data_IF_311644871772
#
_entry.id   IF_311644871772
#
_cell.length_a   1.000
_cell.length_b   1.000
_cell.length_c   1.000
_cell.angle_alpha   90.00
_cell.angle_beta   90.00
_cell.angle_gamma   90.00
#
_symmetry.space_group_name_H-M   'P 1'
#
loop_
_entity.id
_entity.type
_entity.pdbx_description
1 polymer ?
#
# COMPACT_ATOMS: atom_id res chain seq x y z
N UNK A 1 11.61 5.22 1.30
CA UNK A 1 11.57 4.15 2.32
C UNK A 1 11.90 3.35 3.00
N UNK A 2 11.31 2.19 1.85
CA UNK A 2 12.37 0.83 1.76
C UNK A 2 13.38 0.78 1.75
N UNK A 3 14.09 1.29 0.54
CA UNK A 3 15.24 1.56 0.65
C UNK A 3 16.22 1.64 1.38
N UNK A 4 15.57 2.95 2.29
CA UNK A 4 16.33 3.25 3.30
C UNK A 4 15.97 2.15 4.65
N UNK A 5 15.33 1.91 4.91
CA UNK A 5 14.95 0.52 5.89
C UNK A 5 16.09 -0.38 5.81
N UNK A 6 15.72 -0.96 4.15
CA UNK A 6 17.51 -2.25 3.89
C UNK A 6 18.50 -1.40 4.19
N UNK A 7 18.93 -0.11 4.09
CA UNK A 7 19.99 0.14 3.84
C UNK A 7 20.00 0.04 5.53
N UNK A 8 19.61 0.58 6.80
CA UNK A 8 19.82 0.66 7.85
C UNK A 8 19.62 -0.79 8.46
N UNK A 9 19.07 -1.41 8.11
CA UNK A 9 18.98 -3.21 8.57
C UNK A 9 20.69 -3.81 8.13
N UNK A 10 21.29 -3.49 7.38
CA UNK A 10 22.33 -4.24 6.88
C UNK A 10 23.89 -3.10 7.65
N UNK A 11 23.48 -2.01 8.67
CA UNK A 11 24.30 -1.29 9.46
C UNK A 11 25.63 -0.46 8.98
N UNK A 12 26.48 -0.65 8.95
CA UNK A 12 27.76 -0.06 8.32
C UNK A 12 27.95 -0.63 7.04
N UNK A 13 27.61 -1.92 6.42
CA UNK A 13 27.69 -2.54 5.29
C UNK A 13 26.70 -2.24 4.10
N UNK A 14 25.58 -1.33 4.74
CA UNK A 14 24.55 -0.47 3.58
C UNK A 14 25.15 0.60 3.70
N UNK A 15 26.30 1.25 3.95
CA UNK A 15 26.66 2.69 3.78
C UNK A 15 28.18 2.56 3.12
N UNK A 16 28.59 1.34 2.44
CA UNK A 16 29.35 1.19 1.67
C UNK A 16 29.29 0.90 0.47
N UNK A 17 29.79 1.69 -0.64
CA UNK A 17 29.37 2.18 -2.30
C UNK A 17 29.45 0.81 -2.71
N UNK A 18 30.08 -0.08 -2.81
CA UNK A 18 30.34 -1.55 -3.18
C UNK A 18 28.72 -2.21 -2.80
N UNK A 19 28.16 -1.90 -1.95
CA UNK A 19 26.96 -2.71 -1.92
C UNK A 19 25.92 -1.90 -2.51
N UNK A 20 26.09 -0.97 -3.02
CA UNK A 20 25.30 -0.10 -4.06
C UNK A 20 24.16 0.10 -3.44
N UNK A 21 23.88 -0.10 -1.90
CA UNK A 21 22.16 0.53 -1.78
C UNK A 21 22.40 1.37 -1.51
N UNK A 22 23.02 2.33 -1.13
CA UNK A 22 22.95 3.86 -1.27
C UNK A 22 23.11 4.58 -2.63
N UNK A 23 23.51 4.00 -3.56
CA UNK A 23 23.78 4.60 -5.02
C UNK A 23 21.87 3.96 -5.41
N UNK A 24 21.55 3.13 -5.39
CA UNK A 24 19.71 2.91 -5.77
C UNK A 24 18.99 3.56 -4.95
N UNK A 25 19.34 4.11 -3.26
CA UNK A 25 18.29 4.70 -3.02
C UNK A 25 18.77 6.41 -3.41
N UNK A 26 19.37 7.00 -4.02
CA UNK A 26 19.57 8.23 -4.58
C UNK A 26 18.98 8.02 -5.83
N UNK A 27 19.03 6.97 -6.76
CA UNK A 27 18.66 7.03 -7.94
C UNK A 27 16.63 6.99 -8.43
N UNK A 28 16.42 6.19 -6.98
CA UNK A 28 15.26 6.07 -7.05
C UNK A 28 14.06 7.41 -6.12
N UNK A 29 15.10 7.93 -5.42
CA UNK A 29 14.60 9.28 -4.84
C UNK A 29 13.76 10.05 -5.99
N UNK A 30 14.45 10.64 -6.93
CA UNK A 30 13.68 11.10 -8.40
C UNK A 30 12.80 10.58 -8.74
N UNK A 31 12.04 9.34 -8.70
CA UNK A 31 10.81 9.09 -9.23
C UNK A 31 9.80 9.50 -8.01
N UNK A 32 10.14 10.09 -7.04
CA UNK A 32 9.34 10.92 -6.21
C UNK A 32 8.99 12.38 -7.04
N UNK A 33 9.46 12.68 -7.89
CA UNK A 33 9.25 14.39 -8.20
C UNK A 33 9.17 13.88 -10.05
N UNK A 34 10.43 13.28 -10.75
CA UNK A 34 10.11 13.23 -12.04
C UNK A 34 8.90 12.43 -12.47
N UNK A 35 8.28 12.68 -13.43
CA UNK A 35 7.03 13.02 -14.49
C UNK A 35 6.09 13.21 -13.31
N UNK A 36 6.09 14.07 -12.24
CA UNK A 36 5.18 14.64 -11.30
C UNK A 36 5.36 14.57 -10.19
N UNK A 37 5.45 15.59 -9.35
CA UNK A 37 5.34 15.31 -8.24
C UNK A 37 4.65 14.98 -7.15
N UNK A 38 4.78 14.16 -6.34
CA UNK A 38 4.22 12.70 -5.74
C UNK A 38 2.78 13.45 -4.95
N UNK A 39 2.96 14.76 -4.13
CA UNK A 39 1.81 15.20 -3.84
C UNK A 39 0.73 15.88 -4.86
N UNK A 40 1.08 16.21 -6.07
CA UNK A 40 1.03 16.90 -7.11
C UNK A 40 -0.51 15.62 -7.67
N UNK A 41 0.30 15.01 -8.19
CA UNK A 41 0.06 13.28 -8.45
C UNK A 41 -1.34 12.81 -7.84
N UNK A 42 -0.97 12.63 -6.22
CA UNK A 42 -2.11 12.13 -5.72
C UNK A 42 -3.69 13.35 -5.37
N UNK A 43 -3.32 14.53 -5.54
CA UNK A 43 -4.16 15.90 -5.95
C UNK A 43 -4.96 14.88 -7.07
N UNK A 44 -4.39 14.79 -8.23
CA UNK A 44 -4.60 14.48 -9.61
C UNK A 44 -5.87 13.03 -9.98
N UNK A 45 -5.26 12.20 -8.52
CA UNK A 45 -6.26 10.66 -8.29
C UNK A 45 -7.22 11.43 -7.67
N UNK A 46 -7.49 11.74 -6.30
CA UNK A 46 -8.31 12.47 -5.80
C UNK A 46 -9.72 12.95 -6.37
N UNK A 47 -8.87 14.01 -7.17
CA UNK A 47 -9.41 15.18 -8.37
C UNK A 47 -10.57 13.78 -9.64
N UNK A 48 -9.81 13.36 -9.87
CA UNK A 48 -10.59 12.43 -10.85
C UNK A 48 -11.41 11.42 -10.29
N UNK A 49 -11.51 11.05 -8.91
CA UNK A 49 -12.35 9.82 -8.41
C UNK A 49 -13.42 10.75 -7.87
N UNK A 50 -13.44 12.18 -7.65
CA UNK A 50 -14.67 13.26 -7.19
C UNK A 50 -15.38 13.64 -8.72
N UNK A 51 -14.49 13.45 -9.54
CA UNK A 51 -15.11 13.69 -11.30
C UNK A 51 -15.92 12.95 -11.36
N UNK A 52 -15.80 11.47 -11.42
CA UNK A 52 -16.17 10.57 -11.92
C UNK A 52 -17.49 10.04 -10.80
N UNK A 53 -17.28 10.54 -9.99
CA UNK A 53 -18.49 9.93 -8.41
C UNK A 53 -19.58 11.08 -8.65
N UNK A 54 -19.18 12.30 -8.63
CA UNK A 54 -20.54 13.31 -9.54
C UNK A 54 -20.83 13.26 -10.23
N UNK A 55 -20.28 12.64 -11.34
CA UNK A 55 -21.05 12.88 -12.99
C UNK A 55 -21.80 11.23 -12.60
N UNK A 56 -21.61 10.54 -11.90
CA UNK A 56 -22.09 9.00 -11.87
C UNK A 56 -23.62 9.39 -11.13
N UNK A 57 -23.20 10.31 -9.71
CA UNK A 57 -24.30 10.71 -8.95
C UNK A 57 -25.29 10.69 -9.67
N UNK A 58 -24.73 12.34 -10.54
CA UNK A 58 -26.31 13.23 -10.87
C UNK A 58 -26.88 12.32 -12.03
N UNK A 59 -26.11 11.65 -12.62
CA UNK A 59 -26.81 10.94 -13.94
C UNK A 59 -27.50 9.49 -13.24
N UNK A 60 -27.87 9.04 -12.14
CA UNK A 60 -28.22 8.07 -11.39
C UNK A 60 -27.63 7.31 -12.42
N UNK A 61 -25.86 7.07 -12.57
CA UNK A 61 -25.49 5.74 -13.74
C UNK A 61 -24.87 4.65 -12.53
N UNK A 62 -24.25 3.56 -12.79
CA UNK A 62 -23.44 2.78 -11.93
C UNK A 62 -21.66 2.83 -12.56
N UNK A 63 -21.25 2.51 -11.55
CA UNK A 63 -20.13 2.95 -11.58
C UNK A 63 -19.15 2.28 -12.19
N UNK A 64 -18.68 2.66 -13.24
CA UNK A 64 -17.65 1.78 -14.59
C UNK A 64 -16.41 2.22 -14.71
N UNK A 65 -15.84 3.28 -14.39
CA UNK A 65 -14.29 3.38 -14.69
C UNK A 65 -13.30 3.52 -12.91
N UNK A 66 -12.06 3.19 -13.00
CA UNK A 66 -11.51 4.04 -12.11
C UNK A 66 -11.44 2.81 -10.66
N UNK A 67 -11.47 1.55 -11.21
CA UNK A 67 -12.11 0.58 -9.84
C UNK A 67 -13.15 1.11 -8.70
N UNK A 68 -13.99 2.32 -9.07
CA UNK A 68 -15.00 2.19 -8.27
C UNK A 68 -16.58 1.22 -8.43
N UNK A 69 -16.53 0.27 -9.01
CA UNK A 69 -17.49 -0.75 -9.40
C UNK A 69 -17.89 -1.26 -7.70
N UNK A 70 -16.96 -1.39 -7.10
CA UNK A 70 -17.33 -1.87 -5.54
C UNK A 70 -18.46 -1.15 -5.14
N UNK A 71 -18.19 0.32 -5.38
CA UNK A 71 -19.37 1.66 -4.86
C UNK A 71 -20.72 0.99 -5.46
N UNK A 72 -21.43 0.12 -6.31
CA UNK A 72 -22.54 -0.35 -7.01
C UNK A 72 -23.08 -1.23 -6.06
N UNK A 73 -22.34 -2.16 -4.96
CA UNK A 73 -22.98 -2.78 -4.30
C UNK A 73 -23.18 -2.38 -2.87
N UNK A 74 -23.47 -3.26 -1.66
CA UNK A 74 -24.19 -3.03 -0.37
C UNK A 74 -22.86 -2.24 0.59
N UNK A 75 -22.41 -1.53 1.05
CA UNK A 75 -21.77 -1.34 2.01
C UNK A 75 -20.79 -2.39 2.75
N UNK A 76 -19.56 -2.48 2.73
CA UNK A 76 -19.17 -3.78 3.54
C UNK A 76 -19.32 -3.85 4.99
N UNK A 77 -19.77 -4.39 5.52
CA UNK A 77 -19.67 -4.55 7.06
C UNK A 77 -18.62 -5.43 7.69
N UNK A 78 -17.94 -4.47 8.86
CA UNK A 78 -17.11 -5.26 8.80
C UNK A 78 -17.00 -5.75 10.55
N UNK A 79 -16.06 -7.27 10.86
CA UNK A 79 -16.26 -7.60 11.85
C UNK A 79 -16.22 -6.96 13.07
N UNK A 80 -16.70 -6.89 14.09
CA UNK A 80 -16.60 -6.39 15.15
C UNK A 80 -14.82 -7.07 15.82
N UNK A 81 -14.95 -8.08 15.60
CA UNK A 81 -13.79 -8.65 16.45
C UNK A 81 -12.82 -9.19 15.37
N UNK A 82 -11.68 -8.83 14.94
CA UNK A 82 -10.52 -9.27 13.91
C UNK A 82 -9.68 -10.88 14.90
N UNK A 83 -9.89 -11.85 14.05
CA UNK A 83 -9.04 -13.07 14.64
C UNK A 83 -8.08 -13.44 13.33
N UNK A 84 -7.37 -14.29 13.65
CA UNK A 84 -5.95 -14.36 12.31
C UNK A 84 -6.92 -14.40 11.23
N UNK A 85 -7.64 -15.54 11.30
CA UNK A 85 -8.33 -16.43 9.86
C UNK A 85 -9.26 -14.79 9.20
N UNK A 86 -9.63 -14.18 9.76
CA UNK A 86 -10.28 -13.19 9.55
C UNK A 86 -9.36 -11.63 8.56
N UNK A 87 -8.41 -11.75 9.59
CA UNK A 87 -7.48 -10.91 9.19
C UNK A 87 -6.69 -11.06 7.72
N UNK A 88 -6.23 -12.93 7.32
CA UNK A 88 -6.12 -13.47 6.39
C UNK A 88 -7.04 -13.89 5.12
N UNK A 89 -8.40 -13.66 5.32
CA UNK A 89 -9.19 -13.94 4.11
C UNK A 89 -9.31 -12.48 3.21
N UNK A 90 -9.28 -12.97 1.95
CA UNK A 90 -9.25 -11.97 0.79
C UNK A 90 -10.70 -11.56 0.91
N UNK A 91 -11.61 -11.88 1.08
CA UNK A 91 -13.05 -11.29 1.48
C UNK A 91 -12.81 -9.98 2.52
N UNK A 92 -12.31 -10.13 3.65
CA UNK A 92 -12.33 -9.03 4.88
C UNK A 92 -11.07 -7.98 3.98
N UNK A 93 -10.24 -8.64 3.57
CA UNK A 93 -9.34 -7.44 3.02
C UNK A 93 -9.68 -6.66 1.76
N UNK A 94 -10.34 -7.51 0.78
CA UNK A 94 -10.91 -6.23 -0.05
C UNK A 94 -12.13 -5.61 0.88
N UNK A 95 -13.10 -6.26 1.32
CA UNK A 95 -14.14 -5.51 1.83
C UNK A 95 -13.47 -4.11 2.91
N UNK A 96 -12.23 -4.32 3.51
CA UNK A 96 -11.77 -3.11 4.38
C UNK A 96 -11.27 -2.11 3.87
N UNK A 97 -10.43 -2.13 2.39
CA UNK A 97 -10.40 -1.40 1.52
C UNK A 97 -11.32 -0.36 0.78
N UNK A 98 -11.91 -1.51 0.67
CA UNK A 98 -13.37 -1.37 -0.77
C UNK A 98 -14.37 0.06 0.44
N UNK A 99 -14.26 -0.28 1.62
CA UNK A 99 -14.98 0.46 2.81
C UNK A 99 -14.14 1.74 2.83
N UNK A 100 -12.95 1.58 3.15
CA UNK A 100 -11.90 2.92 3.69
C UNK A 100 -12.25 3.98 2.23
N UNK A 101 -12.11 3.22 0.92
CA UNK A 101 -11.87 4.25 -0.48
C UNK A 101 -13.08 4.81 -0.28
N UNK A 102 -14.37 3.73 -0.35
CA UNK A 102 -15.91 4.70 -0.50
C UNK A 102 -16.18 5.68 0.48
N UNK A 103 -15.81 5.92 2.02
CA UNK A 103 -16.55 6.24 2.41
C UNK A 103 -15.30 7.36 2.85
N UNK A 104 -13.94 7.45 2.13
CA UNK A 104 -13.23 8.77 1.92
C UNK A 104 -13.58 9.22 0.84
N UNK A 105 -14.24 8.96 -0.07
CA UNK A 105 -14.75 9.72 -1.23
C UNK A 105 -16.11 10.34 -0.87
N UNK A 106 -16.72 9.48 -0.24
CA UNK A 106 -18.31 9.97 0.11
C UNK A 106 -17.96 11.36 1.10
N UNK A 107 -16.98 11.17 1.91
CA UNK A 107 -16.44 12.81 2.83
C UNK A 107 -16.60 13.67 1.83
N UNK A 108 -14.99 13.79 0.75
CA UNK A 108 -14.19 14.60 0.42
C UNK A 108 -15.37 15.03 -0.70
N UNK A 109 -16.08 14.15 -1.29
CA UNK A 109 -17.15 14.97 -1.83
C UNK A 109 -18.26 16.18 -1.07
N UNK A 110 -19.14 15.27 0.11
CA UNK A 110 -19.53 16.37 0.59
C UNK A 110 -18.94 17.12 0.99
N UNK A 111 -17.74 17.43 2.09
CA UNK A 111 -16.67 18.61 2.23
C UNK A 111 -16.75 19.70 1.08
N UNK A 112 -16.28 19.28 -0.08
CA UNK A 112 -16.17 20.01 -1.35
C UNK A 112 -17.69 20.47 -1.17
N UNK A 113 -19.07 19.78 -1.54
CA UNK A 113 -19.79 20.43 -1.93
C UNK A 113 -20.39 21.85 -0.58
N UNK A 114 -19.95 21.25 0.81
CA UNK A 114 -20.14 22.25 1.60
C UNK A 114 -19.73 23.66 1.44
N UNK A 115 -17.77 23.40 0.79
CA UNK A 115 -17.40 24.69 0.96
C UNK A 115 -17.93 25.41 -0.45
N UNK A 116 -18.23 24.62 -1.46
CA UNK A 116 -19.13 25.24 -3.10
C UNK A 116 -20.33 26.15 -1.89
N UNK A 117 -21.28 25.64 -1.49
CA UNK A 117 -22.40 25.66 -0.75
C UNK A 117 -22.59 26.94 -0.64
N UNK A 118 -20.55 27.56 0.20
CA UNK A 118 -20.49 28.86 0.68
C UNK A 118 -20.17 29.86 -0.12
N UNK A 119 -20.17 29.77 -1.26
CA UNK A 119 -19.75 30.28 -2.47
C UNK A 119 -18.71 30.54 -2.78
N UNK A 120 -18.06 29.16 -2.06
CA UNK A 120 -16.29 29.17 -2.77
C UNK A 120 -16.15 28.90 -3.92
N UNK A 121 -15.27 28.86 -3.98
CA UNK A 121 -14.41 27.89 -5.70
C UNK A 121 -13.98 26.52 -5.34
N UNK A 122 -14.33 25.75 -6.64
CA UNK A 122 -14.05 24.51 -6.78
C UNK A 122 -12.28 24.00 -6.28
N UNK A 123 -11.63 24.92 -6.43
CA UNK A 123 -10.23 24.67 -6.39
C UNK A 123 -10.30 25.34 -4.97
N UNK A 124 -10.24 26.24 -4.53
CA UNK A 124 -10.46 26.40 -3.06
C UNK A 124 -10.78 25.56 -1.71
N UNK A 125 -11.86 24.93 -2.48
CA UNK A 125 -12.47 23.94 -1.81
C UNK A 125 -11.64 22.64 -2.02
N UNK A 126 -10.90 22.55 -2.92
CA UNK A 126 -9.99 21.17 -3.12
C UNK A 126 -8.52 21.31 -2.15
N UNK A 127 -8.23 22.74 -1.97
CA UNK A 127 -7.07 22.85 -1.04
C UNK A 127 -6.96 22.44 0.04
N UNK A 128 -8.29 23.46 0.69
CA UNK A 128 -8.75 23.33 2.44
C UNK A 128 -8.88 21.81 2.49
N UNK A 129 -9.28 20.69 1.21
CA UNK A 129 -9.73 19.04 1.84
C UNK A 129 -8.23 18.45 1.35
N UNK A 130 -7.10 19.38 1.36
CA UNK A 130 -5.86 18.13 1.20
C UNK A 130 -5.72 17.08 1.77
N UNK A 131 -5.50 17.47 2.43
CA UNK A 131 -5.36 15.99 3.63
C UNK A 131 -6.32 14.63 3.48
N UNK A 132 -7.66 14.87 2.89
CA UNK A 132 -8.23 13.93 3.15
C UNK A 132 -8.60 13.81 1.49
N UNK A 133 -7.89 14.60 0.49
CA UNK A 133 -7.45 13.75 -0.66
C UNK A 133 -6.55 13.06 -0.50
N UNK A 134 -5.12 13.15 0.61
CA UNK A 134 -4.36 12.22 0.25
C UNK A 134 -4.54 11.29 1.03
N UNK A 135 -5.32 11.11 1.78
CA UNK A 135 -6.24 9.74 2.53
C UNK A 135 -7.02 8.80 1.83
N UNK A 136 -7.57 9.64 0.72
CA UNK A 136 -8.61 9.09 -0.72
C UNK A 136 -7.28 8.47 -1.72
N UNK A 137 -6.66 9.40 -2.34
CA UNK A 137 -5.91 8.84 -3.27
C UNK A 137 -4.82 7.50 -2.39
N UNK A 138 -4.36 7.01 -1.46
CA UNK A 138 -3.69 6.54 -1.04
C UNK A 138 -4.63 5.09 -0.80
N UNK A 139 -5.59 5.33 -0.41
CA UNK A 139 -6.63 4.23 -0.18
C UNK A 139 -6.48 3.89 -1.56
N UNK A 140 -7.48 4.85 -2.61
CA UNK A 140 -7.49 4.47 -4.08
C UNK A 140 -6.43 3.36 -4.60
N UNK A 141 -4.91 3.95 -4.85
CA UNK A 141 -3.68 3.34 -4.62
C UNK A 141 -3.66 1.94 -3.89
N UNK A 142 -3.73 1.65 -2.77
CA UNK A 142 -3.90 0.65 -1.85
C UNK A 142 -4.68 -0.13 -2.19
N UNK A 143 -5.63 -0.42 -2.48
CA UNK A 143 -6.38 -0.99 -2.84
C UNK A 143 -6.49 -1.21 -4.49
N UNK A 144 -6.09 -0.62 -5.61
CA UNK A 144 -5.41 -1.79 -6.81
C UNK A 144 -4.56 -1.93 -6.62
N UNK A 145 -3.36 -1.71 -5.72
CA UNK A 145 -2.36 -2.94 -5.49
C UNK A 145 -2.87 -4.12 -4.85
N UNK A 146 -3.61 -4.10 -4.11
CA UNK A 146 -4.46 -5.17 -3.21
C UNK A 146 -5.17 -6.21 -4.36
N UNK A 147 -5.64 -5.46 -5.05
CA UNK A 147 -6.76 -6.38 -6.45
C UNK A 147 -5.50 -6.99 -7.16
N UNK A 148 -4.40 -6.06 -7.62
CA UNK A 148 -3.67 -6.54 -8.36
C UNK A 148 -2.51 -7.87 -7.95
N UNK A 149 -2.63 -7.85 -6.44
CA UNK A 149 -2.13 -9.01 -6.13
C UNK A 149 -3.26 -10.35 -6.06
N UNK A 150 -4.37 -10.09 -5.51
CA UNK A 150 -5.26 -11.11 -5.65
C UNK A 150 -5.67 -11.76 -6.99
N UNK A 151 -5.23 -10.98 -7.66
CA UNK A 151 -5.82 -11.77 -9.48
C UNK A 151 -4.70 -12.33 -9.90
N UNK A 152 -3.67 -12.22 -9.36
CA UNK A 152 -1.85 -12.77 -9.39
C UNK A 152 -2.56 -14.00 -8.89
N UNK A 153 -2.28 -13.95 -7.56
CA UNK A 153 -2.94 -15.13 -6.71
C UNK A 153 -3.78 -16.16 -7.47
N UNK A 154 -5.05 -15.73 -7.58
CA UNK A 154 -5.85 -16.28 -8.15
C UNK A 154 -5.38 -17.44 -9.19
N UNK A 155 -4.67 -16.67 -10.30
CA UNK A 155 -4.18 -17.45 -11.87
C UNK A 155 -3.50 -18.76 -11.16
N UNK A 156 -3.02 -18.89 -10.15
CA UNK A 156 -1.62 -19.60 -9.10
C UNK A 156 -3.08 -21.35 -9.32
N UNK A 157 -2.34 -22.29 -9.44
CA UNK A 157 -2.81 -23.66 -9.24
C UNK A 157 -2.20 -23.63 -7.60
N UNK A 158 -3.53 -24.40 -7.28
CA UNK A 158 -3.16 -25.17 -5.58
C UNK A 158 -1.57 -25.50 -5.13
N UNK A 159 -1.43 -25.35 -4.41
CA UNK A 159 -0.16 -25.64 -3.73
C UNK A 159 0.44 -24.31 -3.16
N UNK A 160 2.14 -24.89 -3.07
CA UNK A 160 3.30 -23.86 -2.44
C UNK A 160 3.50 -22.41 -2.60
N UNK A 161 3.02 -22.51 -3.76
CA UNK A 161 3.57 -20.85 -4.61
C UNK A 161 2.06 -20.19 -4.15
N UNK A 162 1.14 -20.47 -4.74
CA UNK A 162 -0.52 -19.83 -4.10
C UNK A 162 -0.26 -19.50 -2.55
N UNK A 163 0.38 -20.67 -1.61
CA UNK A 163 0.27 -20.78 0.03
C UNK A 163 1.12 -19.26 0.33
N UNK A 164 2.50 -19.51 -0.51
CA UNK A 164 3.36 -18.25 0.44
C UNK A 164 2.84 -16.61 -0.77
N UNK A 165 2.07 -16.76 -1.81
CA UNK A 165 1.55 -15.36 -2.43
C UNK A 165 0.40 -15.19 -1.67
N UNK A 166 -0.40 -15.84 -1.19
CA UNK A 166 -1.31 -15.56 -0.13
C UNK A 166 -1.03 -15.12 1.00
N UNK A 167 0.64 -15.22 1.85
CA UNK A 167 0.86 -15.17 3.06
C UNK A 167 1.57 -13.37 2.42
N UNK A 168 2.36 -13.14 1.56
CA UNK A 168 2.97 -12.10 1.21
C UNK A 168 1.51 -10.69 0.82
N UNK A 169 0.08 -11.77 0.20
CA UNK A 169 -0.63 -9.98 0.60
C UNK A 169 -0.84 -10.32 1.56
N UNK A 170 -1.26 -11.05 2.57
CA UNK A 170 -1.76 -10.76 4.03
C UNK A 170 -0.78 -9.95 4.40
N UNK A 171 0.21 -10.02 4.18
CA UNK A 171 1.54 -8.87 4.75
C UNK A 171 1.28 -7.62 4.25
N UNK A 172 0.74 -7.45 2.99
CA UNK A 172 0.47 -6.23 2.09
C UNK A 172 -0.38 -5.63 2.85
N UNK A 173 -1.45 -6.55 2.80
CA UNK A 173 -2.76 -5.38 3.81
C UNK A 173 -2.44 -5.26 4.54
N UNK A 174 -2.34 -6.37 5.39
CA UNK A 174 -2.15 -6.11 7.33
C UNK A 174 -0.64 -5.00 7.51
N UNK A 175 0.02 -4.76 6.53
CA UNK A 175 0.66 -3.11 6.67
C UNK A 175 0.20 -1.98 6.36
N UNK A 176 -0.63 -1.88 5.08
CA UNK A 176 -1.64 -0.70 5.20
C UNK A 176 -2.18 -0.72 6.19
N UNK A 177 -3.21 -2.05 6.69
CA UNK A 177 -3.97 -1.43 8.10
C UNK A 177 -3.05 -1.29 9.17
N UNK A 178 -1.97 -1.50 9.37
CA UNK A 178 -0.95 -0.85 10.89
C UNK A 178 -0.89 -0.22 10.79
N UNK A 179 -0.15 0.74 9.53
CA UNK A 179 0.43 1.61 9.05
C UNK A 179 -0.23 3.04 9.37
N UNK A 180 -1.35 2.90 8.20
CA UNK A 180 -2.14 3.88 7.73
C UNK A 180 -3.33 4.53 9.13
N UNK A 181 -2.38 5.63 9.91
CA UNK A 181 -3.68 6.85 10.64
C UNK A 181 -4.97 6.87 10.09
N UNK A 182 -5.45 6.68 9.07
CA UNK A 182 -6.60 6.58 8.36
C UNK A 182 -7.68 5.89 9.27
N UNK A 183 -7.24 4.54 9.31
CA UNK A 183 -7.64 3.34 10.02
C UNK A 183 -8.65 3.90 11.28
N UNK A 184 -7.80 4.44 11.98
CA UNK A 184 -8.41 5.31 13.57
C UNK A 184 -8.73 6.26 13.49
N UNK A 185 -8.17 7.10 12.46
CA UNK A 185 -8.90 8.67 12.74
C UNK A 185 -10.60 8.56 12.07
N UNK A 186 -11.06 7.89 10.89
CA UNK A 186 -11.85 7.48 10.61
C UNK A 186 -12.84 6.38 11.20
N UNK A 187 -12.41 5.14 12.42
CA UNK A 187 -12.80 4.55 12.79
C UNK A 187 -13.28 3.26 11.81
N UNK A 188 -12.37 3.09 11.17
CA UNK A 188 -12.54 1.61 9.99
C UNK A 188 -12.05 0.44 11.12
N UNK A 189 -11.56 0.78 12.45
CA UNK A 189 -10.87 -0.17 13.22
C UNK A 189 -10.81 0.35 14.62
N UNK A 190 -11.18 -0.14 15.19
CA UNK A 190 -10.93 -0.34 16.98
C UNK A 190 -9.72 -0.24 17.10
N UNK A 191 -9.21 0.31 18.50
CA UNK A 191 -7.72 -0.09 18.76
C UNK A 191 -7.63 -1.37 18.96
N UNK A 192 -8.33 -1.89 19.58
CA UNK A 192 -8.27 -3.62 19.65
C UNK A 192 -7.81 -4.59 18.44
N UNK A 193 -8.67 -4.11 17.51
CA UNK A 193 -8.44 -4.96 16.16
C UNK A 193 -6.77 -4.15 15.42
N UNK A 194 -6.71 -2.83 15.40
CA UNK A 194 -5.38 -2.24 15.62
C UNK A 194 -4.05 -2.97 16.20
N UNK A 195 -4.42 -3.28 16.91
CA UNK A 195 -3.60 -4.42 18.17
C UNK A 195 -3.87 -5.81 17.43
N UNK A 196 -4.73 -6.02 17.02
CA UNK A 196 -5.19 -7.50 16.16
C UNK A 196 -4.09 -7.57 15.27
N UNK A 197 -3.89 -6.61 14.49
CA UNK A 197 -3.21 -6.38 12.53
C UNK A 197 -1.85 -6.64 13.31
N UNK A 198 -1.52 -5.58 13.90
CA UNK A 198 -0.17 -5.60 14.66
C UNK A 198 0.33 -7.39 14.83
N UNK A 199 -0.16 -8.19 16.21
CA UNK A 199 0.67 -9.08 16.35
C UNK A 199 0.35 -10.09 15.17
N UNK A 200 -0.56 -10.02 13.87
CA UNK A 200 -1.01 -10.94 13.17
C UNK A 200 0.49 -10.64 11.92
N UNK A 201 0.70 -9.32 11.90
CA UNK A 201 2.08 -8.92 11.18
C UNK A 201 3.30 -9.32 11.71
N UNK A 202 3.26 -9.64 12.85
CA UNK A 202 4.70 -10.57 13.92
C UNK A 202 4.60 -11.93 13.42
N UNK A 203 3.30 -12.41 13.38
CA UNK A 203 3.14 -13.44 13.28
C UNK A 203 3.58 -14.02 12.01
N UNK A 204 3.17 -13.34 10.81
CA UNK A 204 3.18 -13.10 9.20
C UNK A 204 4.87 -13.03 8.81
N UNK A 205 5.82 -12.37 9.62
CA UNK A 205 7.07 -11.97 9.46
C UNK A 205 7.68 -12.99 9.53
N UNK A 206 7.39 -14.04 10.92
CA UNK A 206 7.94 -15.91 11.24
C UNK A 206 7.74 -16.49 10.44
N UNK A 207 6.41 -16.31 9.82
CA UNK A 207 5.71 -17.60 8.73
C UNK A 207 6.84 -17.14 7.27
N UNK A 208 7.11 -16.04 7.04
CA UNK A 208 7.61 -15.53 5.95
C UNK A 208 9.11 -16.17 6.02
N UNK A 209 9.58 -15.90 6.96
CA UNK A 209 11.02 -15.85 7.04
C UNK A 209 11.70 -17.11 6.71
N UNK A 210 11.41 -18.50 6.72
CA UNK A 210 11.89 -19.32 5.67
C UNK A 210 11.98 -19.11 4.24
N UNK A 211 11.36 -17.94 3.90
CA UNK A 211 10.95 -17.97 2.31
C UNK A 211 11.65 -16.74 1.81
N UNK A 212 12.14 -15.86 2.89
CA UNK A 212 12.72 -14.65 2.74
C UNK A 212 13.58 -15.06 1.54
N UNK A 213 14.49 -15.78 1.43
CA UNK A 213 15.76 -15.57 0.83
C UNK A 213 15.27 -15.95 -1.08
N UNK A 214 14.21 -17.30 -0.90
CA UNK A 214 13.52 -17.46 -2.12
C UNK A 214 12.56 -16.41 -3.04
N UNK A 215 11.78 -16.11 -1.74
CA UNK A 215 11.45 -14.56 -2.79
C UNK A 215 11.96 -13.71 -3.37
N UNK A 216 13.27 -13.12 -2.82
CA UNK A 216 14.17 -12.17 -3.71
C UNK A 216 15.04 -13.11 -4.32
N UNK A 217 15.52 -14.23 -4.43
CA UNK A 217 16.38 -14.33 -5.46
C UNK A 217 14.85 -15.10 -6.58
N UNK A 218 13.86 -15.27 -6.69
CA UNK A 218 12.99 -15.06 -7.50
C UNK A 218 12.74 -14.39 -8.46
N UNK A 219 13.17 -13.09 -8.14
CA UNK A 219 13.12 -11.65 -9.04
C UNK A 219 14.42 -11.85 -10.05
N UNK A 220 15.17 -13.37 -9.94
CA UNK A 220 15.98 -13.32 -10.71
C UNK A 220 17.28 -11.99 -11.46
N UNK A 221 17.41 -11.20 -10.31
CA UNK A 221 18.59 -10.37 -10.50
C UNK A 221 20.08 -10.91 -11.07
N UNK A 222 20.63 -10.69 -11.79
CA UNK A 222 22.13 -11.27 -12.01
C UNK A 222 22.93 -11.26 -10.43
N UNK A 223 23.80 -11.58 -10.51
CA UNK A 223 25.11 -11.69 -9.66
C UNK A 223 25.77 -10.16 -9.70
N UNK A 224 25.95 -9.79 -10.90
CA UNK A 224 26.56 -8.50 -11.56
C UNK A 224 25.82 -7.52 -11.47
N UNK A 225 24.93 -7.53 -10.83
CA UNK A 225 24.22 -6.33 -10.37
C UNK A 225 24.01 -6.01 -8.71
N UNK A 226 24.92 -7.30 -8.04
CA UNK A 226 24.42 -7.35 -6.70
C UNK A 226 25.74 -6.86 -6.25
N UNK A 227 25.78 -5.92 -4.69
CA UNK A 227 27.43 -5.82 -4.02
C UNK A 227 27.81 -7.37 -3.23
N UNK A 228 28.70 -7.34 -2.75
CA UNK A 228 29.94 -8.12 -2.19
C UNK A 228 28.44 -8.78 -0.65
N UNK A 229 27.49 -7.83 0.10
CA UNK A 229 26.34 -7.51 1.17
C UNK A 229 25.50 -9.01 0.39
N UNK A 230 25.56 -9.48 -0.73
CA UNK A 230 24.55 -10.38 -1.09
C UNK A 230 25.03 -12.05 -1.36
N UNK A 231 26.59 -11.60 -1.18
CA UNK A 231 27.50 -13.14 -1.40
C UNK A 231 28.14 -13.27 0.32
N UNK A 232 29.03 -13.53 0.07
CA UNK A 232 30.38 -13.61 0.88
C UNK A 232 31.14 -12.22 1.59
N UNK A 233 30.28 -11.56 2.00
CA UNK A 233 31.03 -10.39 2.94
C UNK A 233 31.67 -10.29 3.46
N UNK A 234 32.38 -11.23 4.54
CA UNK A 234 33.39 -11.41 5.30
C UNK A 234 34.17 -11.75 4.75
N UNK A 235 34.69 -12.43 3.63
CA UNK A 235 35.70 -12.50 3.06
C UNK A 235 36.00 -11.38 1.46
N UNK A 236 35.22 -10.71 1.39
CA UNK A 236 35.07 -9.25 0.83
C UNK A 236 36.17 -8.11 1.59
N UNK A 237 35.32 -8.29 3.05
CA UNK A 237 36.01 -7.05 3.48
C UNK A 237 37.17 -7.63 4.84
N UNK A 238 37.90 -8.91 4.05
CA UNK A 238 39.35 -9.76 4.98
C UNK A 238 40.51 -9.21 4.10
N UNK A 239 41.34 -8.67 4.42
CA UNK A 239 42.47 -8.25 4.27
C UNK A 239 43.34 -8.77 3.46
N UNK A 240 43.76 -8.63 2.35
CA UNK A 240 44.68 -9.46 1.45
C UNK A 240 45.77 -9.42 1.96
N UNK A 241 46.22 -11.04 2.71
CA UNK A 241 47.84 -10.90 3.62
C UNK A 241 48.50 -10.56 2.40
N UNK A 242 49.26 -9.46 2.50
CA UNK A 242 50.60 -9.13 1.96
C UNK A 242 51.76 -10.08 2.07
#
# INVERSE_FOLDING_TARGET
RTLQECREAVGGQGVKTENVVGHLKGEFDVQTTFEGDNNVLMQLVSKALFAEYVSCKKRNKPFKGLGLQHMNSSRPVLPTQLTSCTLRCSQFQTNVFCLRERDLLERFTSEVAEIQGRGESKEFSFLLNHQLSEDLSKAFTEKAILQTVLDAEAKQPAGSIKDVLGRVRSMYALICLEEDPSMLRYGYLSRDNVGAVRREVSKLCGELRPHALALVTSFGIPDAFLGPIAFNWIEANAWSSV
#
